data_IF_301824726912
#
_entry.id   IF_301824726912
#
_cell.length_a   1.000
_cell.length_b   1.000
_cell.length_c   1.000
_cell.angle_alpha   90.00
_cell.angle_beta   90.00
_cell.angle_gamma   90.00
#
_symmetry.space_group_name_H-M   'P 1'
#
loop_
_entity.id
_entity.type
_entity.pdbx_description
1 polymer ?
#
# COMPACT_ATOMS: atom_id res chain seq x y z
N UNK A 1 -28.74 -47.27 35.45
CA UNK A 1 -27.28 -46.74 35.69
C UNK A 1 -26.56 -46.48 34.33
N UNK A 2 -27.93 -45.89 33.67
CA UNK A 2 -27.73 -45.56 31.72
C UNK A 2 -27.46 -44.42 31.34
N UNK A 3 -28.04 -43.32 32.22
CA UNK A 3 -28.56 -42.60 31.97
C UNK A 3 -27.69 -41.23 31.73
N UNK A 4 -26.52 -41.34 32.62
CA UNK A 4 -25.41 -40.45 32.94
C UNK A 4 -24.72 -40.25 32.16
N UNK A 5 -24.22 -41.29 31.19
CA UNK A 5 -23.26 -41.45 30.31
C UNK A 5 -23.01 -40.54 29.07
N UNK A 6 -24.50 -40.78 28.78
CA UNK A 6 -24.64 -40.15 27.54
C UNK A 6 -24.67 -38.64 27.46
N UNK A 7 -25.13 -38.15 28.46
CA UNK A 7 -25.39 -36.47 29.21
C UNK A 7 -23.90 -35.79 29.18
N UNK A 8 -22.82 -36.48 29.14
CA UNK A 8 -21.27 -36.13 29.53
C UNK A 8 -21.22 -36.24 28.38
N UNK A 9 -20.97 -37.04 27.36
CA UNK A 9 -20.72 -36.97 26.10
C UNK A 9 -21.01 -36.21 25.36
N UNK A 10 -22.32 -35.56 24.85
CA UNK A 10 -22.95 -34.94 24.63
C UNK A 10 -22.81 -33.57 24.92
N UNK A 11 -22.16 -32.83 25.74
CA UNK A 11 -21.65 -31.45 26.35
C UNK A 11 -20.16 -31.70 25.84
N UNK A 12 -19.04 -32.98 25.67
CA UNK A 12 -18.08 -32.97 26.04
C UNK A 12 -17.71 -32.59 23.94
N UNK A 13 -18.63 -33.07 23.19
CA UNK A 13 -18.50 -33.03 21.82
C UNK A 13 -19.22 -31.75 21.29
N UNK A 14 -20.19 -31.09 21.94
CA UNK A 14 -20.47 -30.15 21.76
C UNK A 14 -19.55 -28.73 22.22
N UNK A 15 -19.02 -29.11 23.54
CA UNK A 15 -17.97 -27.68 23.81
C UNK A 15 -17.29 -27.84 22.86
N UNK A 16 -16.62 -29.52 22.40
CA UNK A 16 -15.76 -29.47 21.31
C UNK A 16 -15.65 -29.01 19.43
N UNK A 17 -16.62 -28.96 19.49
CA UNK A 17 -17.34 -27.85 18.33
C UNK A 17 -17.72 -26.30 18.49
N UNK A 18 -17.34 -25.94 19.58
CA UNK A 18 -17.75 -24.35 20.02
C UNK A 18 -16.20 -24.04 19.95
N UNK A 19 -15.32 -24.92 20.67
CA UNK A 19 -13.68 -24.69 20.78
C UNK A 19 -13.21 -24.55 18.74
N UNK A 20 -13.55 -25.37 18.46
CA UNK A 20 -13.60 -25.54 16.69
C UNK A 20 -14.10 -24.38 15.89
N UNK A 21 -15.63 -24.35 16.05
CA UNK A 21 -15.82 -22.64 16.19
C UNK A 21 -15.16 -21.52 16.61
N UNK A 22 -14.83 -21.35 17.32
CA UNK A 22 -14.21 -20.12 18.16
C UNK A 22 -12.81 -19.99 17.51
N UNK A 23 -12.06 -21.55 17.18
CA UNK A 23 -10.72 -21.26 16.76
C UNK A 23 -10.58 -20.54 15.05
N UNK A 24 -11.77 -21.39 14.56
CA UNK A 24 -12.49 -20.71 13.11
C UNK A 24 -12.45 -18.89 13.08
N UNK A 25 -12.34 -18.75 13.89
CA UNK A 25 -13.39 -17.01 14.32
C UNK A 25 -11.40 -16.39 14.40
N UNK A 26 -10.54 -16.97 14.75
CA UNK A 26 -9.12 -16.31 14.42
C UNK A 26 -8.90 -15.92 13.29
N UNK A 27 -9.63 -14.47 12.90
CA UNK A 27 -9.25 -13.86 11.76
C UNK A 27 -7.98 -13.39 11.75
N UNK A 28 -7.64 -13.97 10.63
CA UNK A 28 -5.72 -13.54 9.85
C UNK A 28 -5.70 -12.33 10.11
N UNK A 29 -5.39 -11.81 11.33
CA UNK A 29 -4.98 -10.78 11.77
C UNK A 29 -2.66 -10.94 11.59
N UNK A 30 -2.43 -11.28 10.28
CA UNK A 30 -1.18 -11.70 10.08
C UNK A 30 -0.41 -10.32 9.81
N UNK A 31 -0.20 -9.86 11.37
CA UNK A 31 1.01 -8.97 11.32
C UNK A 31 2.19 -8.85 9.98
N UNK A 32 2.35 -8.38 9.71
CA UNK A 32 3.40 -8.06 9.08
C UNK A 32 4.80 -8.36 9.68
N UNK A 33 5.85 -9.26 9.12
CA UNK A 33 7.27 -9.22 9.32
C UNK A 33 7.86 -8.51 8.70
N UNK A 34 9.01 -8.04 9.28
CA UNK A 34 10.06 -7.16 8.07
C UNK A 34 10.78 -8.42 6.85
N UNK A 35 10.29 -7.62 5.94
CA UNK A 35 10.55 -8.33 4.82
C UNK A 35 9.22 -8.80 3.40
N UNK A 36 8.34 -8.94 4.84
CA UNK A 36 7.29 -9.25 4.18
C UNK A 36 6.53 -8.12 2.55
N UNK A 37 6.02 -8.88 1.80
CA UNK A 37 5.48 -8.14 0.80
C UNK A 37 4.08 -7.44 1.01
N UNK A 38 4.26 -6.31 1.08
CA UNK A 38 3.03 -5.47 1.85
C UNK A 38 1.94 -5.22 0.41
N UNK A 39 0.61 -6.18 -0.14
CA UNK A 39 -0.18 -6.13 -1.09
C UNK A 39 -0.65 -4.56 -1.41
N UNK A 40 -0.72 -4.16 -2.78
CA UNK A 40 -1.28 -2.69 -3.62
C UNK A 40 -1.82 -3.68 -4.47
N UNK A 41 -2.64 -2.49 -4.66
CA UNK A 41 -3.77 -2.26 -6.27
C UNK A 41 -3.29 -0.76 -6.02
N UNK A 42 -3.85 -0.64 -8.13
CA UNK A 42 -3.44 0.63 -8.71
C UNK A 42 -4.91 1.08 -9.37
N UNK A 43 -5.09 2.05 -9.15
CA UNK A 43 -6.37 2.46 -10.44
C UNK A 43 -5.55 4.25 -11.15
N UNK A 44 -5.92 4.04 -12.07
CA UNK A 44 -6.30 5.18 -13.05
C UNK A 44 -7.26 5.97 -13.47
N UNK A 45 -6.95 7.38 -13.64
CA UNK A 45 -8.05 8.07 -14.47
C UNK A 45 -7.63 8.95 -15.29
N UNK A 46 -8.37 8.82 -16.21
CA UNK A 46 -8.32 9.60 -17.83
C UNK A 46 -9.47 10.19 -18.00
N UNK A 47 -9.45 11.20 -18.67
CA UNK A 47 -10.88 12.00 -18.83
C UNK A 47 -12.16 11.99 -18.43
N UNK A 48 -11.60 11.89 -17.18
CA UNK A 48 -13.22 11.29 -15.83
C UNK A 48 -13.34 9.75 -15.91
N UNK A 49 -12.92 8.70 -17.04
CA UNK A 49 -13.15 7.60 -17.26
C UNK A 49 -11.49 6.80 -15.75
N UNK A 50 -12.59 5.84 -15.26
CA UNK A 50 -11.64 4.99 -14.27
C UNK A 50 -11.68 3.66 -14.34
N UNK A 51 -10.63 2.88 -14.59
CA UNK A 51 -10.07 2.14 -14.56
C UNK A 51 -10.63 1.24 -13.51
N UNK A 52 -10.55 -0.04 -13.50
CA UNK A 52 -10.98 -0.84 -11.94
C UNK A 52 -9.38 -0.47 -11.81
N UNK A 53 -10.01 -1.26 -10.37
CA UNK A 53 -8.84 -1.79 -9.41
C UNK A 53 -8.12 -3.00 -10.10
N UNK A 54 -6.66 -2.74 -9.88
CA UNK A 54 -5.50 -3.62 -10.38
C UNK A 54 -4.66 -3.80 -9.46
N UNK A 55 -4.37 -5.28 -9.12
CA UNK A 55 -3.48 -5.69 -8.23
C UNK A 55 -2.20 -5.68 -8.46
N UNK A 56 -1.29 -5.42 -7.93
CA UNK A 56 0.07 -4.91 -8.56
C UNK A 56 0.81 -6.28 -8.40
N UNK A 57 1.88 -6.88 -9.25
CA UNK A 57 2.67 -7.73 -8.77
C UNK A 57 3.63 -7.34 -7.51
N UNK A 58 4.01 -8.44 -7.22
CA UNK A 58 4.88 -7.90 -5.57
C UNK A 58 6.15 -7.42 -5.83
N UNK A 59 6.65 -7.63 -6.54
CA UNK A 59 8.25 -6.80 -7.24
C UNK A 59 8.07 -5.18 -7.01
N UNK A 60 7.09 -4.96 -7.61
CA UNK A 60 6.38 -3.47 -7.71
C UNK A 60 5.48 -3.09 -6.38
N UNK A 61 5.59 -4.12 -5.38
CA UNK A 61 4.61 -3.71 -3.83
C UNK A 61 5.90 -3.43 -3.39
N UNK A 62 5.44 -2.47 -2.04
CA UNK A 62 6.53 -2.16 -1.25
C UNK A 62 6.66 -3.52 -0.30
N UNK A 63 8.03 -3.46 0.27
CA UNK A 63 8.57 -4.71 1.47
C UNK A 63 8.80 -3.83 2.56
N UNK A 64 7.21 -4.69 3.64
CA UNK A 64 7.56 -4.09 4.89
C UNK A 64 8.90 -3.88 5.65
N UNK A 65 9.11 -2.46 6.19
CA UNK A 65 10.30 -2.06 6.72
C UNK A 65 11.22 -2.01 6.21
N UNK A 66 11.44 -2.12 4.89
CA UNK A 66 12.21 -2.11 3.53
C UNK A 66 12.34 -0.71 2.66
N UNK A 67 13.13 0.08 2.70
CA UNK A 67 13.01 1.34 1.61
C UNK A 67 13.62 0.79 0.20
N UNK A 68 13.04 1.32 -0.64
CA UNK A 68 12.83 0.84 -1.77
C UNK A 68 12.59 1.26 -2.99
N UNK A 69 13.04 1.45 -4.16
CA UNK A 69 12.45 2.57 -5.47
C UNK A 69 12.22 1.40 -6.18
N UNK A 70 10.96 1.47 -7.09
CA UNK A 70 10.31 0.42 -7.69
C UNK A 70 10.17 1.30 -9.65
N UNK A 71 10.26 0.68 -10.72
CA UNK A 71 9.74 1.32 -11.87
C UNK A 71 7.83 0.88 -11.85
N UNK A 72 7.05 1.32 -11.52
CA UNK A 72 5.73 0.99 -11.86
C UNK A 72 5.10 1.46 -13.62
N UNK A 73 4.82 0.12 -14.24
CA UNK A 73 4.28 0.56 -15.61
C UNK A 73 2.70 0.72 -15.55
N UNK A 74 2.96 2.17 -16.25
CA UNK A 74 1.54 2.54 -16.75
C UNK A 74 0.78 2.08 -17.88
N UNK A 75 0.02 1.44 -17.84
CA UNK A 75 -0.91 1.05 -19.20
C UNK A 75 -1.52 2.51 -20.07
N UNK A 76 -1.65 2.71 -21.29
CA UNK A 76 -2.09 3.39 -22.05
C UNK A 76 -3.40 3.72 -22.20
N UNK A 77 -4.33 4.44 -21.36
CA UNK A 77 -5.82 4.81 -21.23
C UNK A 77 -6.36 4.92 -22.49
N UNK A 78 -7.74 4.37 -22.47
CA UNK A 78 -8.32 4.47 -23.69
C UNK A 78 -8.58 5.84 -24.16
N UNK A 79 -8.29 6.48 -25.29
CA UNK A 79 -8.31 7.46 -25.80
C UNK A 79 -7.05 8.48 -25.42
N UNK A 80 -6.05 8.37 -25.22
CA UNK A 80 -5.12 8.72 -24.82
C UNK A 80 -4.91 10.21 -26.31
N UNK A 81 -4.58 11.12 -25.50
CA UNK A 81 -4.59 12.34 -26.45
C UNK A 81 -3.64 12.93 -26.00
N UNK A 82 -2.79 12.72 -24.52
CA UNK A 82 -1.89 14.01 -24.09
C UNK A 82 -1.99 15.23 -23.47
N UNK A 83 -3.31 15.89 -23.76
CA UNK A 83 -3.78 16.99 -23.37
C UNK A 83 -4.51 17.12 -22.44
N UNK A 84 -4.99 15.96 -21.46
CA UNK A 84 -5.46 15.48 -20.39
C UNK A 84 -4.98 15.27 -19.28
N UNK A 85 -5.02 15.79 -18.61
CA UNK A 85 -4.33 15.08 -16.69
C UNK A 85 -4.46 13.97 -16.82
N UNK A 86 -3.49 12.79 -16.56
CA UNK A 86 -3.71 11.22 -15.91
C UNK A 86 -3.71 11.08 -14.69
N UNK A 87 -4.28 10.36 -13.86
CA UNK A 87 -3.89 10.72 -12.83
C UNK A 87 -4.09 9.36 -12.21
N UNK A 88 -3.31 9.08 -10.89
CA UNK A 88 -3.12 7.43 -10.38
C UNK A 88 -3.28 7.63 -9.05
N UNK A 89 -4.46 6.70 -8.18
CA UNK A 89 -4.79 6.05 -7.04
C UNK A 89 -4.00 5.02 -6.52
N UNK A 90 -4.38 4.32 -5.46
CA UNK A 90 -3.46 3.16 -4.84
C UNK A 90 -4.39 3.05 -3.60
N UNK A 91 -4.36 1.57 -3.59
CA UNK A 91 -4.52 1.34 -2.18
C UNK A 91 -3.48 -0.18 -1.93
N UNK A 92 -3.58 0.49 -0.15
CA UNK A 92 -1.69 -0.45 0.22
C UNK A 92 -2.36 -1.21 1.30
N UNK A 93 -1.94 -2.70 1.56
CA UNK A 93 -2.19 -3.07 2.90
C UNK A 93 -2.95 -4.11 3.02
N UNK A 94 -3.32 -5.24 3.54
CA UNK A 94 -4.45 -5.92 3.49
C UNK A 94 -5.47 -5.14 4.22
N UNK A 95 -5.29 -3.40 4.92
CA UNK A 95 -5.94 -2.84 5.54
C UNK A 95 -6.47 -2.03 4.04
N UNK A 96 -6.42 -2.05 3.32
CA UNK A 96 -6.79 -1.12 2.02
C UNK A 96 -6.40 0.27 2.40
N UNK A 97 -5.74 0.85 3.10
CA UNK A 97 -5.24 2.20 3.03
C UNK A 97 -5.34 3.31 1.61
N UNK A 98 -5.98 3.72 1.61
CA UNK A 98 -6.27 4.36 0.18
C UNK A 98 -5.58 6.24 -0.01
N UNK A 99 -4.69 5.70 -0.93
CA UNK A 99 -3.92 6.89 -1.18
C UNK A 99 -5.38 8.18 -2.51
N UNK A 100 -5.14 8.91 -2.25
CA UNK A 100 -5.79 10.34 -2.96
C UNK A 100 -5.07 10.37 -4.46
N UNK A 101 -6.19 10.85 -5.39
CA UNK A 101 -5.66 10.98 -6.98
C UNK A 101 -4.12 11.24 -6.18
N UNK A 102 -3.54 11.32 -7.37
CA UNK A 102 -1.41 11.81 -7.70
C UNK A 102 -1.77 12.09 -9.35
N UNK A 103 -1.39 13.04 -9.23
CA UNK A 103 -0.93 14.06 -10.73
C UNK A 103 -0.29 13.48 -11.13
N UNK A 104 0.24 12.46 -12.73
CA UNK A 104 1.25 12.00 -13.36
C UNK A 104 1.66 12.71 -14.24
N UNK A 105 0.77 12.55 -15.41
CA UNK A 105 1.10 13.26 -16.72
C UNK A 105 0.18 14.65 -16.99
N UNK A 106 1.09 15.40 -17.74
CA UNK A 106 0.37 16.76 -18.04
C UNK A 106 -0.02 17.36 -16.31
N UNK A 107 1.28 17.50 -15.41
CA UNK A 107 0.96 18.35 -14.37
C UNK A 107 1.92 19.51 -14.48
N UNK A 108 1.83 20.63 -13.59
CA UNK A 108 2.48 21.95 -13.92
C UNK A 108 3.79 21.90 -14.06
N UNK A 109 4.68 20.79 -13.86
CA UNK A 109 5.70 20.87 -13.71
C UNK A 109 6.20 19.70 -15.02
N UNK A 110 7.29 19.90 -15.91
CA UNK A 110 7.81 19.12 -17.14
C UNK A 110 8.99 18.45 -17.10
N UNK A 111 8.80 18.01 -15.46
CA UNK A 111 9.58 17.37 -15.30
C UNK A 111 9.33 15.66 -15.19
N UNK A 112 9.81 14.85 -15.70
CA UNK A 112 9.57 13.47 -14.96
C UNK A 112 9.20 12.56 -13.56
N UNK A 113 7.92 12.77 -13.70
CA UNK A 113 7.29 12.57 -12.53
C UNK A 113 7.96 11.35 -11.64
N UNK A 114 8.14 11.16 -10.17
CA UNK A 114 8.49 10.46 -9.16
C UNK A 114 7.28 10.38 -8.45
N UNK A 115 6.95 8.97 -7.97
CA UNK A 115 5.93 9.20 -6.84
C UNK A 115 6.58 8.89 -4.93
N UNK A 116 6.80 9.60 -4.35
CA UNK A 116 7.05 9.52 -2.78
C UNK A 116 5.91 9.06 -2.13
N UNK A 117 6.25 7.88 -1.50
CA UNK A 117 5.29 7.30 -0.96
C UNK A 117 5.73 6.63 0.41
N UNK A 118 5.20 7.38 1.38
CA UNK A 118 5.66 7.12 3.16
C UNK A 118 4.76 6.04 3.56
N UNK A 119 5.48 4.99 4.03
CA UNK A 119 5.00 4.39 4.76
C UNK A 119 4.81 4.46 6.72
N UNK A 120 3.91 4.16 6.86
CA UNK A 120 4.21 4.21 8.60
C UNK A 120 3.36 3.08 9.36
N UNK A 121 4.57 2.34 10.38
CA UNK A 121 4.32 1.46 10.79
C UNK A 121 4.87 1.49 12.88
N UNK A 122 4.24 0.66 13.19
CA UNK A 122 4.78 0.35 14.51
C UNK A 122 4.87 -1.28 14.82
N UNK A 123 6.16 -1.64 15.42
CA UNK A 123 6.48 -3.59 15.60
C UNK A 123 6.19 -4.00 14.12
N UNK A 124 4.77 -4.92 14.15
CA UNK A 124 4.27 -6.08 13.33
C UNK A 124 3.23 -4.59 12.45
N UNK A 125 2.80 -3.72 12.99
CA UNK A 125 1.38 -3.04 12.02
C UNK A 125 1.80 -1.83 11.58
N UNK A 126 0.74 -2.41 10.24
CA UNK A 126 0.89 -1.28 9.14
C UNK A 126 -0.08 -0.26 9.73
N UNK A 127 0.57 1.37 9.73
CA UNK A 127 -0.02 2.10 10.57
C UNK A 127 -1.16 3.40 9.14
N UNK A 128 -0.77 3.46 8.17
CA UNK A 128 -0.89 3.88 7.28
C UNK A 128 -0.20 4.30 5.84
N UNK A 129 -0.32 5.14 5.32
CA UNK A 129 0.43 5.39 3.99
C UNK A 129 -0.31 7.00 3.90
N UNK A 130 0.63 7.65 2.83
CA UNK A 130 0.78 8.77 2.47
C UNK A 130 1.57 8.67 1.00
N UNK A 131 1.39 9.65 0.02
CA UNK A 131 2.46 9.72 -1.22
C UNK A 131 1.83 11.22 -1.76
N UNK A 132 3.05 11.59 -2.61
CA UNK A 132 3.31 12.67 -2.98
C UNK A 132 3.84 13.01 -4.49
N UNK A 133 3.43 13.30 -5.56
CA UNK A 133 4.50 13.48 -6.83
C UNK A 133 5.11 14.40 -6.69
N UNK A 134 6.35 14.59 -7.22
CA UNK A 134 7.80 15.17 -7.15
C UNK A 134 8.40 14.74 -8.50
N UNK A 135 8.84 16.14 -8.67
CA UNK A 135 9.81 16.02 -9.66
C UNK A 135 11.00 14.91 -9.40
N UNK A 136 11.36 14.17 -10.46
CA UNK A 136 12.28 13.15 -10.55
C UNK A 136 13.77 13.95 -9.97
N UNK A 137 14.29 13.58 -9.64
CA UNK A 137 15.58 14.65 -8.84
C UNK A 137 17.01 13.92 -10.11
N UNK A 138 17.16 15.18 -10.20
CA UNK A 138 18.86 15.21 -11.13
C UNK A 138 19.28 14.12 -11.63
N UNK A 139 20.16 13.76 -10.53
CA UNK A 139 21.12 12.73 -10.66
C UNK A 139 19.97 10.91 -11.09
N UNK A 140 19.07 10.95 -11.08
CA UNK A 140 18.37 9.53 -11.82
C UNK A 140 18.03 9.96 -13.45
N UNK A 141 18.33 11.77 -14.16
CA UNK A 141 18.01 11.77 -15.22
C UNK A 141 19.21 11.97 -16.10
N UNK A 142 20.23 12.09 -15.12
CA UNK A 142 21.36 12.00 -15.40
C UNK A 142 22.22 10.49 -15.66
N UNK A 143 21.79 9.99 -14.78
CA UNK A 143 22.18 8.45 -15.23
C UNK A 143 21.55 7.94 -16.02
N UNK A 144 20.37 7.69 -16.38
CA UNK A 144 18.95 7.43 -17.47
C UNK A 144 18.57 8.55 -18.31
N UNK A 145 19.86 9.47 -19.51
CA UNK A 145 19.13 10.07 -20.21
C UNK A 145 17.98 10.21 -20.95
N UNK A 146 17.52 8.87 -21.37
CA UNK A 146 16.67 8.06 -22.52
C UNK A 146 15.19 8.23 -21.26
N UNK A 147 14.56 7.98 -19.98
CA UNK A 147 13.84 8.56 -19.15
C UNK A 147 12.84 9.56 -19.74
N UNK A 148 13.23 10.40 -19.60
CA UNK A 148 12.70 11.75 -20.09
C UNK A 148 12.39 11.90 -21.42
N UNK A 149 12.92 11.26 -22.67
CA UNK A 149 12.68 10.90 -23.99
C UNK A 149 11.15 9.86 -23.70
N UNK A 150 11.58 8.55 -23.46
CA UNK A 150 10.65 7.53 -23.40
C UNK A 150 9.38 8.09 -22.36
N UNK A 151 9.46 8.66 -21.63
CA UNK A 151 8.38 8.91 -20.54
C UNK A 151 7.44 10.18 -21.24
N UNK A 152 7.77 11.38 -22.16
CA UNK A 152 7.38 11.96 -23.02
C UNK A 152 6.91 11.79 -24.40
N UNK A 153 7.48 10.88 -24.46
CA UNK A 153 7.12 10.40 -26.04
C UNK A 153 5.46 9.77 -26.47
N UNK A 154 4.72 10.25 -26.63
CA UNK A 154 3.27 9.76 -26.90
C UNK A 154 3.24 8.84 -27.32
N UNK A 155 4.38 7.62 -28.50
CA UNK A 155 4.02 6.77 -28.94
C UNK A 155 4.41 5.42 -28.07
N UNK A 156 5.51 5.90 -27.00
CA UNK A 156 6.12 4.54 -25.80
C UNK A 156 5.14 4.76 -25.04
N UNK A 157 4.91 3.14 -25.02
CA UNK A 157 4.04 2.60 -23.64
C UNK A 157 4.49 1.00 -23.15
N UNK A 158 4.39 0.63 -22.15
CA UNK A 158 3.45 1.63 -21.02
C UNK A 158 4.44 2.64 -20.75
N UNK A 159 4.25 3.47 -19.93
CA UNK A 159 5.18 4.59 -19.09
C UNK A 159 5.73 3.87 -17.98
N UNK A 160 6.87 3.86 -17.89
CA UNK A 160 7.28 3.44 -16.10
C UNK A 160 7.41 4.98 -15.43
N UNK A 161 6.72 4.71 -14.50
CA UNK A 161 7.23 5.72 -13.28
C UNK A 161 7.74 5.47 -12.03
N UNK A 162 8.76 6.40 -11.61
CA UNK A 162 9.44 5.84 -10.13
C UNK A 162 8.44 5.71 -8.89
N UNK A 163 8.74 4.95 -8.26
CA UNK A 163 7.72 5.03 -6.98
C UNK A 163 8.75 4.73 -6.33
N UNK A 164 8.92 5.37 -4.67
CA UNK A 164 10.16 5.62 -4.09
C UNK A 164 8.69 5.15 -2.86
N UNK A 165 9.26 4.17 -2.07
CA UNK A 165 8.61 3.81 -0.75
C UNK A 165 9.71 3.71 0.22
N UNK A 166 9.43 4.46 1.08
CA UNK A 166 10.28 5.12 2.97
C UNK A 166 9.33 4.63 3.66
N UNK A 167 10.06 4.10 4.87
CA UNK A 167 9.34 3.63 5.93
C UNK A 167 9.88 4.35 7.09
N UNK A 168 8.87 4.69 7.76
CA UNK A 168 8.70 5.20 8.85
C UNK A 168 8.40 4.45 10.27
N UNK A 169 9.28 3.76 11.48
CA UNK A 169 8.56 3.62 12.86
C UNK A 169 7.86 4.34 13.66
N UNK A 170 6.70 4.54 13.84
CA UNK A 170 5.92 5.59 15.01
C UNK A 170 6.12 4.45 16.32
N UNK A 171 6.63 4.74 16.95
CA UNK A 171 6.86 4.37 18.42
C UNK A 171 5.26 4.98 19.05
N UNK A 172 4.35 3.96 19.58
CA UNK A 172 3.29 4.19 20.34
C UNK A 172 3.34 4.92 21.61
N UNK A 173 4.36 5.60 22.02
CA UNK A 173 4.80 5.92 23.60
C UNK A 173 4.71 7.11 23.20
N UNK A 174 3.47 7.84 23.56
CA UNK A 174 3.04 9.23 23.66
C UNK A 174 3.97 9.73 25.05
N UNK A 175 4.91 9.92 24.68
CA UNK A 175 5.74 10.70 25.89
C UNK A 175 4.99 11.65 26.93
N UNK A 176 4.25 12.07 26.02
CA UNK A 176 3.15 13.68 27.00
C UNK A 176 2.62 13.13 28.01
N UNK A 177 1.46 12.24 27.44
CA UNK A 177 0.85 11.25 28.68
C UNK A 177 1.31 10.36 30.04
N UNK A 178 2.66 10.15 29.54
CA UNK A 178 3.76 9.37 30.66
C UNK A 178 4.13 10.26 31.14
N UNK A 179 4.42 11.48 31.11
CA UNK A 179 4.85 12.56 32.41
C UNK A 179 3.82 12.89 32.83
N UNK A 180 2.37 13.12 32.02
CA UNK A 180 1.43 13.72 33.01
C UNK A 180 0.74 12.46 34.50
N UNK A 181 1.24 11.50 33.86
CA UNK A 181 0.71 9.98 34.91
C UNK A 181 1.56 9.78 35.96
N UNK A 182 3.27 10.58 35.97
CA UNK A 182 4.58 10.50 36.85
C UNK A 182 4.35 11.05 37.66
N UNK A 183 3.88 12.82 37.36
CA UNK A 183 4.82 13.99 37.77
C UNK A 183 3.15 15.02 38.02
N UNK A 184 2.07 14.52 37.76
CA UNK A 184 0.62 14.82 37.60
C UNK A 184 -0.37 15.06 39.37
N UNK A 185 0.59 15.39 40.64
CA UNK A 185 -0.35 14.96 41.73
C UNK A 185 0.33 16.44 42.61
#
# INVERSE_FOLDING_TARGET
MARNCNFFTIISISNMLLFVLLSSMISYSAAYRPGDIVPMSKMGQYHSSRTVWHDMIGRHCPIFGVNREVLVPIAKPTGFTGADPYKISFQVGKEKYYIPWLLVINRKSSEVPMIDVHLRYSGSDFLGVTAKVEDMPHHYVELHPDIGKQFWDVQIWPKHVLVRYTWEEQSEIDVTSGFYVLFGS
#
